data_IF_571842184087
#
_entry.id   IF_571842184087
#
_cell.length_a   1.000
_cell.length_b   1.000
_cell.length_c   1.000
_cell.angle_alpha   90.00
_cell.angle_beta   90.00
_cell.angle_gamma   90.00
#
_symmetry.space_group_name_H-M   'P 1'
#
loop_
_entity.id
_entity.type
_entity.pdbx_description
1 polymer ?
#
# COMPACT_ATOMS: atom_id res chain seq x y z
N UNK A 1 -14.06 -12.98 -7.28
CA UNK A 1 -13.11 -12.14 -6.08
C UNK A 1 -11.66 -11.75 -6.76
N UNK A 2 -11.01 -12.89 -6.98
CA UNK A 2 -9.66 -12.28 -7.98
C UNK A 2 -9.61 -11.90 -8.53
N UNK A 3 -9.92 -12.03 -9.62
CA UNK A 3 -10.04 -11.69 -10.81
C UNK A 3 -10.45 -10.24 -10.92
N UNK A 4 -11.30 -10.26 -9.99
CA UNK A 4 -12.12 -8.62 -9.86
C UNK A 4 -10.99 -7.94 -9.01
N UNK A 5 -10.11 -8.04 -7.73
CA UNK A 5 -9.40 -7.14 -7.06
C UNK A 5 -8.27 -7.48 -8.47
N UNK A 6 -7.68 -8.54 -9.10
CA UNK A 6 -6.11 -8.30 -9.82
C UNK A 6 -6.57 -7.11 -10.69
N UNK A 7 -8.11 -7.15 -11.23
CA UNK A 7 -8.44 -6.01 -12.47
C UNK A 7 -8.09 -4.73 -11.85
N UNK A 8 -8.30 -4.23 -10.59
CA UNK A 8 -8.04 -2.84 -9.82
C UNK A 8 -6.49 -2.78 -9.24
N UNK A 9 -5.42 -3.64 -9.82
CA UNK A 9 -4.46 -3.37 -9.92
C UNK A 9 -4.11 -2.60 -10.68
N UNK A 10 -3.75 -1.25 -11.20
CA UNK A 10 -3.54 0.23 -12.15
C UNK A 10 -2.72 0.73 -11.65
N UNK A 11 -1.22 1.05 -12.82
CA UNK A 11 -0.06 0.98 -13.01
C UNK A 11 0.73 0.55 -11.32
N UNK A 12 0.92 1.43 -9.93
CA UNK A 12 1.76 1.04 -9.21
C UNK A 12 0.91 1.05 -7.76
N UNK A 13 -0.59 1.28 -8.16
CA UNK A 13 -1.50 1.31 -7.02
C UNK A 13 -2.69 0.20 -7.50
N UNK A 14 -3.66 0.32 -6.53
CA UNK A 14 -5.26 -0.48 -6.21
C UNK A 14 -6.03 0.86 -6.83
N UNK A 15 -7.07 0.79 -7.45
CA UNK A 15 -8.20 1.36 -7.56
C UNK A 15 -9.39 1.16 -6.94
N UNK A 16 -10.21 1.88 -6.53
CA UNK A 16 -11.48 1.91 -5.67
C UNK A 16 -12.60 1.11 -6.15
N UNK A 17 -12.95 1.34 -7.54
CA UNK A 17 -13.29 1.17 -8.34
C UNK A 17 -13.32 2.07 -10.35
N UNK A 18 -14.69 1.65 -10.50
CA UNK A 18 -14.27 2.12 -12.09
C UNK A 18 -14.01 3.82 -12.42
N UNK A 19 -14.38 4.28 -11.43
CA UNK A 19 -14.02 5.84 -11.18
C UNK A 19 -12.29 6.35 -10.49
N UNK A 20 -11.34 5.28 -10.77
CA UNK A 20 -10.17 5.15 -11.25
C UNK A 20 -9.23 6.62 -9.87
N UNK A 21 -9.98 6.29 -8.48
CA UNK A 21 -9.72 6.49 -7.49
C UNK A 21 -8.58 6.33 -7.15
N UNK A 22 -7.19 6.43 -6.63
CA UNK A 22 -6.05 6.12 -6.11
C UNK A 22 -6.53 6.41 -4.24
N UNK A 23 -6.18 5.64 -3.69
CA UNK A 23 -5.59 6.09 -2.26
C UNK A 23 -5.33 4.12 -1.66
N UNK A 24 -4.21 4.64 -0.52
CA UNK A 24 -4.00 3.22 0.02
C UNK A 24 -4.34 2.74 0.54
N UNK A 25 -5.59 2.83 1.21
CA UNK A 25 -6.71 2.11 2.11
C UNK A 25 -7.14 0.78 0.68
N UNK A 26 -6.96 1.15 -0.51
CA UNK A 26 -7.86 0.16 -1.43
C UNK A 26 -6.48 -0.71 -1.58
N UNK A 27 -5.29 -0.57 -1.62
CA UNK A 27 -4.30 -1.17 -1.67
C UNK A 27 -4.01 -2.04 -0.53
N UNK A 28 -4.45 -1.44 0.64
CA UNK A 28 -4.32 -2.60 1.59
C UNK A 28 -5.43 -3.50 2.05
N UNK A 29 -7.09 -3.59 1.53
CA UNK A 29 -8.27 -3.83 1.01
C UNK A 29 -7.96 -5.12 0.25
N UNK A 30 -6.87 -4.71 -1.44
CA UNK A 30 -6.89 -5.82 -1.78
C UNK A 30 -6.15 -6.45 -1.51
N UNK A 31 -4.84 -6.31 -0.86
CA UNK A 31 -4.11 -7.15 -0.12
C UNK A 31 -4.61 -8.02 1.04
N UNK A 32 -5.28 -7.92 2.10
CA UNK A 32 -6.22 -8.18 3.10
C UNK A 32 -7.35 -9.46 2.60
N UNK A 33 -7.69 -9.07 1.52
CA UNK A 33 -8.84 -9.95 0.73
C UNK A 33 -7.88 -11.74 0.27
N UNK A 34 -6.92 -10.84 -0.53
CA UNK A 34 -6.27 -11.88 -1.16
C UNK A 34 -5.18 -12.55 -0.76
N UNK A 35 -4.62 -12.09 0.39
CA UNK A 35 -3.95 -12.83 1.95
C UNK A 35 -4.79 -13.63 2.45
N UNK A 36 -6.10 -13.13 2.59
CA UNK A 36 -7.17 -14.15 3.43
C UNK A 36 -7.46 -15.52 2.23
N UNK A 37 -7.76 -15.81 1.02
CA UNK A 37 -7.74 -16.65 0.85
C UNK A 37 -6.57 -17.33 -0.35
N UNK A 38 -4.98 -16.97 0.46
CA UNK A 38 -3.94 -17.42 -0.27
C UNK A 38 -3.65 -17.19 -1.70
N UNK A 39 -4.46 -16.10 -2.38
CA UNK A 39 -3.70 -15.80 -3.66
C UNK A 39 -3.13 -14.50 -3.76
N UNK A 40 -2.18 -14.55 -3.01
CA UNK A 40 -1.48 -12.83 -2.99
C UNK A 40 -0.80 -13.05 -4.38
N UNK A 41 -0.20 -14.12 -5.11
CA UNK A 41 0.46 -14.44 -6.55
C UNK A 41 -0.27 -13.80 -7.81
N UNK A 42 -1.70 -13.37 -7.66
CA UNK A 42 -2.09 -13.10 -8.80
C UNK A 42 -1.76 -11.22 -8.81
N UNK A 43 -0.69 -11.03 -8.00
CA UNK A 43 -1.27 -9.57 -8.09
C UNK A 43 0.57 -9.49 -8.13
N UNK A 44 0.93 -8.08 -8.37
CA UNK A 44 2.51 -7.25 -8.36
C UNK A 44 2.39 -7.04 -6.89
N UNK A 45 3.35 -7.41 -6.16
CA UNK A 45 3.36 -6.83 -4.59
C UNK A 45 4.67 -5.83 -5.20
N UNK A 46 5.39 -6.08 -5.61
CA UNK A 46 6.71 -5.10 -5.56
C UNK A 46 6.41 -4.05 -6.06
N UNK A 47 5.65 -3.76 -7.09
CA UNK A 47 4.81 -2.89 -7.56
C UNK A 47 3.59 -1.71 -6.72
N UNK A 48 2.88 -2.61 -6.33
CA UNK A 48 1.99 -2.08 -5.12
C UNK A 48 2.96 -1.71 -3.88
N UNK A 49 3.93 -2.24 -3.35
CA UNK A 49 5.20 -2.04 -2.10
C UNK A 49 5.59 -0.45 -2.47
N UNK A 50 6.04 -0.38 -3.99
CA UNK A 50 6.72 0.83 -4.48
C UNK A 50 5.72 1.93 -4.07
N UNK A 51 4.39 1.93 -4.26
CA UNK A 51 3.84 2.86 -4.53
C UNK A 51 3.22 2.85 -2.60
N UNK A 52 3.64 2.47 -1.88
CA UNK A 52 3.44 2.18 -0.75
C UNK A 52 4.50 2.96 -0.17
N UNK A 53 5.33 2.98 -0.70
CA UNK A 53 6.89 3.44 0.16
C UNK A 53 7.15 5.22 -0.52
N UNK A 54 6.50 5.17 -1.36
CA UNK A 54 6.84 6.87 -2.10
C UNK A 54 5.81 7.21 -1.27
N UNK A 55 4.36 7.18 -0.84
CA UNK A 55 3.36 7.72 0.49
C UNK A 55 3.95 7.61 1.63
N UNK A 56 5.38 7.13 2.01
CA UNK A 56 5.82 7.62 3.01
C UNK A 56 6.87 9.06 3.36
N UNK A 57 5.89 9.39 4.13
CA UNK A 57 6.71 11.19 4.50
C UNK A 57 7.72 11.30 5.52
N UNK A 58 8.78 12.30 5.61
CA UNK A 58 10.26 12.10 6.19
C UNK A 58 9.87 12.50 7.43
N UNK A 59 8.26 12.11 8.28
CA UNK A 59 7.87 12.33 9.86
C UNK A 59 7.86 10.99 10.32
N UNK A 60 7.81 10.03 9.46
CA UNK A 60 6.97 8.28 9.26
C UNK A 60 5.94 8.09 9.35
N UNK A 61 5.00 9.51 8.71
CA UNK A 61 3.61 9.29 8.17
C UNK A 61 3.72 8.94 7.37
N UNK A 62 2.18 8.73 6.87
CA UNK A 62 1.86 7.92 5.56
C UNK A 62 0.78 8.96 4.51
N UNK A 63 0.30 9.06 3.93
CA UNK A 63 -0.46 10.38 2.58
C UNK A 63 -1.10 8.79 2.07
N UNK A 64 -2.08 8.94 1.52
CA UNK A 64 -3.38 8.74 0.80
C UNK A 64 -3.02 8.61 -0.44
N UNK A 65 -2.22 9.55 -1.18
CA UNK A 65 -1.32 9.64 -2.48
C UNK A 65 -0.27 10.00 -2.35
N UNK A 66 0.76 10.49 -2.74
CA UNK A 66 1.74 10.79 -2.81
C UNK A 66 1.84 12.39 -2.54
N UNK A 67 2.36 13.13 -1.59
CA UNK A 67 2.22 14.60 -1.21
C UNK A 67 0.95 15.26 -1.22
N UNK A 68 0.69 14.40 -0.34
CA UNK A 68 -1.39 14.84 0.17
C UNK A 68 -0.77 14.81 1.93
N UNK A 69 -1.93 15.32 2.06
CA UNK A 69 -2.05 15.34 3.87
C UNK A 69 -1.92 14.03 4.78
N UNK A 70 -1.15 13.89 5.55
CA UNK A 70 -1.07 12.37 6.39
C UNK A 70 -2.12 12.89 7.63
N UNK A 71 -2.92 11.18 8.02
CA UNK A 71 -3.65 10.93 8.54
C UNK A 71 -3.62 9.50 9.08
N UNK A 72 -3.60 9.65 10.46
CA UNK A 72 -3.62 8.34 10.86
C UNK A 72 -4.24 7.04 10.45
N UNK A 73 -5.10 6.90 9.82
CA UNK A 73 -6.09 5.95 9.20
C UNK A 73 -5.10 5.50 7.67
N UNK A 74 -4.48 6.17 7.22
CA UNK A 74 -3.27 5.93 6.20
C UNK A 74 -2.06 5.03 6.83
N UNK A 75 -1.42 5.92 8.04
CA UNK A 75 -0.60 4.67 8.60
C UNK A 75 -1.14 3.14 9.01
N UNK A 76 -2.60 3.10 9.79
CA UNK A 76 -2.55 1.76 9.83
C UNK A 76 -2.65 0.61 8.00
N UNK A 77 -3.35 1.41 7.24
CA UNK A 77 -3.73 0.97 5.95
C UNK A 77 -2.22 0.67 4.94
N UNK A 78 -1.25 1.70 5.53
CA UNK A 78 0.09 1.43 4.56
C UNK A 78 1.06 0.41 5.18
N UNK A 79 1.42 0.41 7.22
CA UNK A 79 1.81 -0.56 7.89
C UNK A 79 1.41 -1.76 7.62
N UNK A 80 -0.45 -1.59 7.73
CA UNK A 80 -1.09 -3.03 7.39
C UNK A 80 -0.40 -3.65 6.10
N UNK A 81 -0.69 -3.40 5.14
CA UNK A 81 -0.06 -3.73 3.91
C UNK A 81 1.29 -4.49 3.77
N UNK A 82 2.32 -3.40 4.26
CA UNK A 82 3.50 -3.75 4.63
C UNK A 82 3.37 -4.97 5.12
N UNK A 83 2.92 -5.06 6.51
CA UNK A 83 2.64 -6.40 7.31
C UNK A 83 2.30 -7.64 6.34
N UNK A 84 1.34 -7.86 5.69
CA UNK A 84 0.61 -8.95 4.96
C UNK A 84 1.40 -9.29 3.79
N UNK A 85 2.44 -8.11 3.01
CA UNK A 85 3.35 -8.54 1.94
C UNK A 85 4.60 -9.07 2.54
N UNK A 86 5.22 -8.78 3.75
CA UNK A 86 6.26 -9.31 4.46
C UNK A 86 7.35 -8.24 3.85
N UNK A 87 7.32 -7.29 3.93
CA UNK A 87 8.09 -5.89 3.77
C UNK A 87 8.07 -4.95 4.67
N UNK A 88 7.56 -5.26 5.73
CA UNK A 88 7.87 -4.30 7.27
C UNK A 88 9.26 -4.05 7.18
N UNK A 89 10.40 -5.04 6.54
CA UNK A 89 11.84 -4.25 6.61
C UNK A 89 11.97 -3.27 5.57
N UNK A 90 11.38 -2.89 5.18
CA UNK A 90 11.03 -1.26 3.92
C UNK A 90 10.94 -0.19 5.32
N UNK A 91 10.46 -0.17 6.08
CA UNK A 91 10.36 0.35 7.21
C UNK A 91 11.65 0.65 7.99
N UNK A 92 12.30 2.12 7.87
CA UNK A 92 13.83 2.31 8.56
C UNK A 92 13.26 2.83 9.83
N UNK A 93 12.65 1.66 11.20
CA UNK A 93 12.25 2.04 12.25
C UNK A 93 13.29 3.02 13.55
N UNK A 94 14.88 2.38 12.53
CA UNK A 94 15.58 3.36 13.38
C UNK A 94 16.12 4.38 13.90
N UNK A 95 15.34 4.96 12.77
CA UNK A 95 15.65 6.47 12.67
C UNK A 95 14.53 7.71 12.16
N UNK A 96 14.75 8.52 13.41
CA UNK A 96 14.14 9.67 12.98
C UNK A 96 15.28 10.75 12.31
N UNK A 97 16.07 9.87 11.48
CA UNK A 97 16.42 10.76 10.52
C UNK A 97 16.33 9.87 9.33
N UNK A 98 15.77 10.60 7.69
CA UNK A 98 16.64 10.97 6.99
C UNK A 98 17.51 10.12 6.18
N UNK A 99 17.53 8.95 5.30
CA UNK A 99 18.57 8.87 3.95
C UNK A 99 17.64 8.28 2.96
N UNK A 100 18.21 8.89 1.75
CA UNK A 100 18.71 9.67 1.41
C UNK A 100 17.44 10.37 0.18
#
# INVERSE_FOLDING_TARGET
LCSYIKQLQHDESFIGDQWQEIDTCFSFCAVACLKLIDSLDIIDIDRATNFIMICLNFDGDFDCIPGTKSHAGQIYCCVGFLSLVQRLDNLDLSTGNMLA
#
